data_IF_441877482573
#
_entry.id   IF_441877482573
#
_cell.length_a   1.000
_cell.length_b   1.000
_cell.length_c   1.000
_cell.angle_alpha   90.00
_cell.angle_beta   90.00
_cell.angle_gamma   90.00
#
_symmetry.space_group_name_H-M   'P 1'
#
loop_
_entity.id
_entity.type
_entity.pdbx_description
1 polymer ?
#
# COMPACT_ATOMS: atom_id res chain seq x y z
N UNK A 1 -41.81 1.15 -34.05
CA UNK A 1 -40.34 1.81 -33.87
C UNK A 1 -39.77 2.35 -32.99
N UNK A 2 -40.62 2.34 -31.30
CA UNK A 2 -40.11 3.03 -29.99
C UNK A 2 -39.24 2.10 -29.60
N UNK A 3 -39.79 1.01 -29.07
CA UNK A 3 -38.88 -0.01 -28.60
C UNK A 3 -37.63 -0.20 -29.15
N UNK A 4 -37.44 -0.26 -30.60
CA UNK A 4 -36.30 -0.86 -31.00
C UNK A 4 -34.96 0.54 -30.64
N UNK A 5 -35.84 1.45 -30.68
CA UNK A 5 -34.38 2.71 -30.43
C UNK A 5 -34.04 2.82 -28.72
N UNK A 6 -35.23 2.36 -28.28
CA UNK A 6 -34.58 1.84 -26.55
C UNK A 6 -33.95 0.80 -26.55
N UNK A 7 -34.00 -0.26 -27.27
CA UNK A 7 -33.02 -1.30 -27.27
C UNK A 7 -31.50 -0.79 -27.65
N UNK A 8 -31.11 -0.12 -28.84
CA UNK A 8 -30.20 0.44 -28.62
C UNK A 8 -29.25 1.49 -27.82
N UNK A 9 -30.14 2.39 -27.34
CA UNK A 9 -29.77 3.39 -26.32
C UNK A 9 -28.86 3.04 -25.06
N UNK A 10 -29.72 1.56 -24.71
CA UNK A 10 -28.88 1.06 -23.32
C UNK A 10 -27.64 0.68 -23.62
N UNK A 11 -26.94 -0.25 -24.70
CA UNK A 11 -26.08 -0.80 -25.03
C UNK A 11 -24.83 0.66 -25.04
N UNK A 12 -25.46 1.75 -25.69
CA UNK A 12 -24.46 2.69 -26.30
C UNK A 12 -24.12 3.71 -25.07
N UNK A 13 -25.01 3.52 -23.88
CA UNK A 13 -25.00 4.29 -22.45
C UNK A 13 -23.93 3.61 -21.67
N UNK A 14 -24.05 2.02 -21.97
CA UNK A 14 -23.25 1.77 -21.13
C UNK A 14 -21.75 1.27 -21.91
N UNK A 15 -21.70 1.63 -23.19
CA UNK A 15 -20.32 1.80 -23.59
C UNK A 15 -19.42 3.12 -23.46
N UNK A 16 -19.80 4.17 -23.52
CA UNK A 16 -19.75 4.91 -23.05
C UNK A 16 -19.07 5.25 -21.36
N UNK A 17 -20.53 4.89 -20.68
CA UNK A 17 -20.01 4.81 -19.09
C UNK A 17 -18.73 3.54 -18.88
N UNK A 18 -18.28 2.93 -19.81
CA UNK A 18 -16.96 1.71 -19.77
C UNK A 18 -15.55 2.53 -20.07
N UNK A 19 -15.94 3.59 -21.49
CA UNK A 19 -15.03 3.78 -22.00
C UNK A 19 -14.58 4.90 -20.92
N UNK A 20 -15.64 6.05 -20.14
CA UNK A 20 -15.38 6.82 -18.71
C UNK A 20 -14.74 6.49 -17.73
N UNK A 21 -15.28 5.25 -17.64
CA UNK A 21 -14.81 5.10 -15.98
C UNK A 21 -13.03 4.01 -16.40
N UNK A 22 -12.83 3.79 -17.67
CA UNK A 22 -11.61 2.82 -17.75
C UNK A 22 -11.04 4.25 -18.09
N UNK A 23 -10.95 5.74 -18.59
CA UNK A 23 -10.28 6.37 -18.86
C UNK A 23 -9.76 7.48 -17.74
N UNK A 24 -11.37 7.56 -16.63
CA UNK A 24 -10.80 7.98 -15.72
C UNK A 24 -9.43 7.27 -14.75
N UNK A 25 -9.76 5.89 -14.41
CA UNK A 25 -9.16 5.07 -13.87
C UNK A 25 -7.62 5.21 -14.66
N UNK A 26 -7.30 5.50 -15.19
CA UNK A 26 -5.57 5.82 -16.03
C UNK A 26 -5.20 7.28 -15.26
N UNK A 27 -5.73 7.90 -14.38
CA UNK A 27 -5.71 9.30 -14.03
C UNK A 27 -5.45 8.66 -12.29
N UNK A 28 -5.32 7.71 -11.98
CA UNK A 28 -5.84 7.19 -10.35
C UNK A 28 -6.49 8.38 -9.46
N UNK A 29 -7.58 7.42 -8.34
CA UNK A 29 -7.79 8.00 -7.52
C UNK A 29 -6.83 8.32 -6.10
N UNK A 30 -6.22 9.93 -6.36
CA UNK A 30 -5.92 9.98 -4.84
C UNK A 30 -7.07 9.84 -3.49
N UNK A 31 -6.84 8.96 -2.64
CA UNK A 31 -7.27 9.76 -1.44
C UNK A 31 -7.47 10.27 -0.69
N UNK A 32 -7.28 10.89 0.40
CA UNK A 32 -7.08 12.02 1.37
C UNK A 32 -5.90 11.49 2.36
N UNK A 33 -5.19 12.41 2.02
CA UNK A 33 -4.05 11.81 2.72
C UNK A 33 -3.93 11.91 4.39
N UNK A 34 -3.78 10.74 5.10
CA UNK A 34 -3.63 10.78 6.63
C UNK A 34 -2.46 10.71 7.22
N UNK A 35 -2.73 11.17 8.59
CA UNK A 35 -1.56 11.58 9.56
C UNK A 35 -1.33 10.83 10.56
N UNK A 36 -0.44 10.43 10.73
CA UNK A 36 -0.65 9.10 12.41
C UNK A 36 0.46 9.46 12.50
N UNK A 37 0.90 9.34 14.08
CA UNK A 37 1.73 9.05 15.19
C UNK A 37 1.93 7.80 15.26
N UNK A 38 3.45 7.04 15.17
CA UNK A 38 4.00 5.49 15.38
C UNK A 38 4.63 5.75 16.43
N UNK A 39 4.93 4.83 17.03
CA UNK A 39 5.52 4.48 17.96
C UNK A 39 6.63 4.19 17.76
N UNK A 40 7.99 4.20 18.22
CA UNK A 40 9.58 4.10 16.95
C UNK A 40 10.35 2.95 17.90
N UNK A 41 10.72 1.99 18.23
CA UNK A 41 11.82 1.61 18.89
C UNK A 41 13.19 2.94 19.40
N UNK A 42 13.45 3.28 20.02
CA UNK A 42 14.79 3.87 19.94
C UNK A 42 15.90 3.04 20.03
N UNK A 43 17.03 3.64 19.58
CA UNK A 43 18.61 3.03 19.30
C UNK A 43 19.52 3.94 19.97
N UNK A 44 19.45 4.01 21.74
CA UNK A 44 20.23 5.54 21.61
C UNK A 44 21.67 4.72 22.14
N UNK A 45 21.83 3.31 22.70
CA UNK A 45 22.95 2.95 22.31
C UNK A 45 23.17 1.73 21.36
N UNK A 46 24.28 1.50 20.81
CA UNK A 46 24.55 0.20 20.08
C UNK A 46 24.84 -0.57 20.36
N UNK A 47 23.82 -1.33 21.04
CA UNK A 47 24.55 -2.86 21.74
C UNK A 47 25.17 -4.18 20.67
N UNK A 48 26.21 -4.46 20.94
CA UNK A 48 26.68 -5.60 19.72
C UNK A 48 25.73 -6.24 18.81
N UNK A 49 24.47 -6.65 19.49
CA UNK A 49 23.40 -7.47 19.08
C UNK A 49 23.04 -6.27 18.35
N UNK A 50 22.74 -5.14 17.87
CA UNK A 50 22.07 -3.77 16.99
C UNK A 50 20.89 -3.44 17.90
N UNK A 51 20.20 -2.56 16.89
CA UNK A 51 18.91 -2.19 17.49
C UNK A 51 17.46 -2.78 17.21
N UNK A 52 16.80 -3.47 18.70
CA UNK A 52 16.05 -4.04 18.28
C UNK A 52 14.01 -3.21 17.13
N UNK A 53 14.02 -4.15 16.65
CA UNK A 53 13.03 -3.81 15.69
C UNK A 53 11.39 -3.85 16.52
N UNK A 54 10.60 -2.73 16.35
CA UNK A 54 9.55 -2.38 16.46
C UNK A 54 8.21 -3.64 15.39
N UNK A 55 7.52 -4.37 15.49
CA UNK A 55 6.68 -4.59 14.09
C UNK A 55 5.24 -4.65 15.13
N UNK A 56 4.55 -4.26 13.81
CA UNK A 56 2.55 -4.40 14.03
C UNK A 56 2.37 -5.79 15.02
N UNK A 57 1.32 -5.15 15.69
CA UNK A 57 0.64 -6.76 16.42
C UNK A 57 -0.43 -7.35 15.57
N UNK A 58 -0.94 -6.68 14.61
CA UNK A 58 -1.86 -7.20 13.61
C UNK A 58 -1.56 -7.24 12.12
N UNK A 59 -1.60 -8.26 11.19
CA UNK A 59 -1.87 -8.09 10.04
C UNK A 59 -2.36 -7.15 9.39
N UNK A 60 -2.37 -6.46 8.19
CA UNK A 60 -2.89 -6.09 7.21
C UNK A 60 -3.00 -6.81 5.83
N UNK A 61 -4.10 -7.51 6.16
CA UNK A 61 -4.53 -8.31 4.96
C UNK A 61 -5.68 -7.23 3.57
N UNK A 62 -4.94 -8.05 2.79
CA UNK A 62 -4.88 -7.99 1.16
C UNK A 62 -5.81 -8.51 0.36
N UNK A 63 -7.27 -8.43 0.36
CA UNK A 63 -8.12 -9.81 0.00
C UNK A 63 -7.68 -9.79 -1.88
N UNK A 64 -7.85 -11.30 -1.73
CA UNK A 64 -7.91 -11.57 -3.48
C UNK A 64 -8.42 -10.59 -4.28
N UNK A 65 -9.39 -10.10 -4.22
CA UNK A 65 -10.31 -9.10 -4.60
C UNK A 65 -9.39 -7.59 -5.43
N UNK A 66 -8.68 -7.35 -4.59
CA UNK A 66 -7.68 -6.47 -5.38
C UNK A 66 -6.90 -7.05 -6.42
N UNK A 67 -6.63 -7.72 -6.62
CA UNK A 67 -6.21 -8.06 -7.80
C UNK A 67 -6.35 -7.28 -9.27
N UNK A 68 -7.99 -6.66 -8.76
CA UNK A 68 -8.68 -6.07 -10.09
C UNK A 68 -8.15 -4.88 -10.19
N UNK A 69 -7.61 -4.26 -8.80
CA UNK A 69 -7.14 -2.75 -8.72
C UNK A 69 -5.41 -2.48 -8.80
N UNK A 70 -5.35 -1.78 -8.83
CA UNK A 70 -3.73 -1.07 -8.39
C UNK A 70 -3.58 -0.22 -7.37
N UNK A 71 -3.53 -0.42 -6.49
CA UNK A 71 -3.41 -0.01 -5.19
C UNK A 71 -2.32 0.61 -4.95
N UNK A 72 -2.10 1.30 -4.52
CA UNK A 72 -0.32 2.16 -4.04
C UNK A 72 -0.51 3.42 -2.48
N UNK A 73 0.24 3.34 -1.79
CA UNK A 73 0.66 2.80 -0.92
C UNK A 73 1.83 4.34 -0.70
N UNK A 74 2.04 5.25 -1.19
CA UNK A 74 2.91 6.36 -0.48
C UNK A 74 2.89 6.58 1.09
N UNK A 75 4.08 6.08 1.79
CA UNK A 75 4.47 6.55 2.86
C UNK A 75 5.16 7.46 3.19
N UNK A 76 5.49 8.56 4.09
CA UNK A 76 6.64 9.39 4.08
C UNK A 76 6.30 9.47 5.39
N UNK A 77 7.59 9.88 6.31
CA UNK A 77 8.15 10.26 7.86
C UNK A 77 8.96 11.25 7.84
N UNK A 78 8.71 11.98 8.94
CA UNK A 78 9.28 13.51 9.50
C UNK A 78 10.84 13.17 9.83
N UNK A 79 11.17 12.09 10.21
CA UNK A 79 12.26 12.23 10.73
C UNK A 79 13.40 11.28 10.17
N UNK A 80 13.82 11.03 8.73
CA UNK A 80 14.33 9.69 8.44
C UNK A 80 15.91 9.46 8.70
N UNK A 81 17.11 10.37 9.22
CA UNK A 81 17.47 10.26 9.82
C UNK A 81 17.65 9.81 10.94
N UNK A 82 16.90 9.91 11.65
CA UNK A 82 16.70 9.22 13.03
C UNK A 82 16.38 7.84 13.01
N UNK A 83 15.14 7.56 12.00
CA UNK A 83 14.27 6.10 12.21
C UNK A 83 13.89 6.01 10.83
N UNK A 84 14.00 4.90 10.61
CA UNK A 84 13.18 3.82 9.51
C UNK A 84 11.75 3.07 9.74
N UNK A 85 11.10 2.87 8.78
CA UNK A 85 9.99 2.05 8.92
C UNK A 85 10.18 1.65 7.25
N UNK A 86 9.57 -0.06 7.33
CA UNK A 86 9.59 -0.99 6.08
C UNK A 86 7.96 -1.66 6.23
N UNK A 87 8.16 -2.28 5.63
CA UNK A 87 7.17 -3.43 5.04
C UNK A 87 7.51 -4.86 4.82
N UNK A 88 7.19 -5.63 5.68
CA UNK A 88 7.61 -6.90 5.40
C UNK A 88 6.38 -7.98 5.68
N UNK A 89 6.72 -9.45 4.82
CA UNK A 89 5.40 -10.39 5.16
C UNK A 89 5.40 -10.43 6.22
N UNK A 90 4.06 -11.05 6.79
CA UNK A 90 3.21 -11.42 7.83
C UNK A 90 4.21 -12.64 8.47
N UNK A 91 4.78 -13.68 7.38
CA UNK A 91 5.03 -14.68 8.12
C UNK A 91 6.36 -14.64 9.03
N UNK A 92 6.85 -12.99 8.98
CA UNK A 92 8.21 -13.16 9.55
C UNK A 92 7.55 -13.31 11.09
N UNK A 93 6.36 -12.76 11.31
CA UNK A 93 5.80 -12.76 12.62
C UNK A 93 5.89 -14.45 13.22
N UNK A 94 6.15 -15.37 12.62
CA UNK A 94 6.33 -16.76 13.50
C UNK A 94 7.69 -16.66 13.83
N UNK A 95 9.07 -16.26 12.93
CA UNK A 95 10.22 -16.17 13.77
C UNK A 95 10.95 -14.93 14.52
N UNK A 96 10.00 -13.70 14.08
CA UNK A 96 10.24 -12.63 14.92
C UNK A 96 8.86 -12.12 15.47
N UNK A 97 8.57 -12.83 16.63
CA UNK A 97 7.51 -13.08 16.98
C UNK A 97 7.46 -11.30 17.96
N UNK A 98 6.20 -10.66 17.67
CA UNK A 98 6.40 -9.03 18.65
C UNK A 98 5.95 -9.58 19.92
N UNK A 99 6.44 -9.21 21.08
CA UNK A 99 5.73 -8.95 22.22
C UNK A 99 4.94 -8.17 22.64
N UNK A 100 4.05 -7.88 23.53
CA UNK A 100 3.01 -7.46 24.36
C UNK A 100 3.31 -5.68 23.66
N UNK A 101 4.32 -5.14 23.69
CA UNK A 101 5.14 -3.67 23.24
C UNK A 101 4.92 -3.68 22.27
N UNK A 102 4.86 -4.59 21.06
CA UNK A 102 5.69 -4.63 19.76
C UNK A 102 6.91 -5.13 19.16
N UNK A 103 7.64 -5.22 20.25
CA UNK A 103 9.02 -5.38 20.33
C UNK A 103 9.38 -6.70 19.65
N UNK A 104 10.25 -7.15 19.05
CA UNK A 104 10.93 -8.38 18.11
C UNK A 104 12.02 -8.34 18.46
N UNK A 105 12.23 -10.24 19.07
CA UNK A 105 13.68 -10.27 18.91
C UNK A 105 15.05 -10.29 17.79
N UNK A 106 14.25 -9.78 16.93
CA UNK A 106 15.51 -9.77 15.67
C UNK A 106 15.70 -8.21 15.46
N UNK A 107 16.68 -8.33 14.54
CA UNK A 107 17.02 -6.96 13.95
C UNK A 107 16.86 -6.51 12.56
N UNK A 108 17.24 -5.97 12.37
CA UNK A 108 17.23 -4.91 10.47
C UNK A 108 17.09 -5.94 9.57
N UNK A 109 18.42 -6.66 9.62
CA UNK A 109 19.27 -7.54 9.16
C UNK A 109 18.70 -9.20 8.69
N UNK A 110 17.76 -9.34 9.80
CA UNK A 110 16.66 -10.72 9.24
C UNK A 110 15.45 -10.64 8.86
N UNK A 111 15.74 -9.25 8.34
CA UNK A 111 14.07 -9.37 7.48
C UNK A 111 14.21 -9.11 5.94
N UNK A 112 13.71 -9.58 5.33
CA UNK A 112 13.42 -8.90 3.46
C UNK A 112 12.47 -8.32 3.43
N UNK A 113 12.37 -6.58 3.23
CA UNK A 113 11.48 -5.68 2.89
C UNK A 113 11.01 -5.66 1.58
N UNK A 114 9.79 -5.74 1.65
CA UNK A 114 8.76 -5.44 0.71
C UNK A 114 9.04 -4.02 -0.25
N UNK A 115 8.76 -3.27 0.89
CA UNK A 115 9.12 -1.97 0.28
C UNK A 115 9.42 -1.55 1.75
N UNK A 116 10.24 0.15 1.89
CA UNK A 116 11.07 1.05 2.58
C UNK A 116 12.25 0.11 3.40
N UNK A 117 12.54 0.56 4.20
CA UNK A 117 13.45 -0.23 5.38
C UNK A 117 14.44 0.70 5.77
N UNK A 118 15.58 -0.03 6.16
CA UNK A 118 16.61 1.35 6.78
C UNK A 118 17.34 1.92 5.61
N UNK A 119 17.71 1.40 4.73
CA UNK A 119 18.30 2.14 3.44
C UNK A 119 17.17 3.07 2.78
N UNK A 120 16.11 3.22 3.28
CA UNK A 120 15.16 4.45 2.94
C UNK A 120 14.94 5.85 3.33
N UNK A 121 14.98 7.03 2.07
CA UNK A 121 15.36 7.84 2.49
C UNK A 121 14.01 9.25 3.17
N UNK A 122 13.45 8.62 3.97
CA UNK A 122 12.06 9.23 4.53
C UNK A 122 10.62 9.01 3.70
N UNK A 123 10.66 8.57 2.58
CA UNK A 123 9.49 7.71 1.94
C UNK A 123 10.41 6.63 1.18
N UNK A 124 8.79 5.87 0.78
CA UNK A 124 8.58 4.47 -0.20
C UNK A 124 7.57 4.62 -0.56
N UNK A 125 6.89 3.66 -1.76
CA UNK A 125 5.62 3.58 -2.19
C UNK A 125 5.96 1.63 -2.11
N UNK A 126 4.24 1.55 -1.92
CA UNK A 126 3.88 -0.30 -1.55
C UNK A 126 2.96 -0.02 -2.50
N UNK A 127 3.22 -0.87 -3.46
CA UNK A 127 2.16 -2.33 -4.34
C UNK A 127 1.27 -3.01 -3.31
N UNK A 128 0.10 -2.41 -3.01
CA UNK A 128 -0.20 -3.57 -2.34
C UNK A 128 -1.13 -5.00 -3.11
N UNK A 129 -0.08 -5.41 -3.34
CA UNK A 129 -0.95 -6.95 -4.12
C UNK A 129 -1.42 -8.32 -2.85
N UNK A 130 -2.40 -8.71 -3.53
CA UNK A 130 -3.18 -10.20 -2.47
C UNK A 130 -2.35 -10.75 -1.70
N UNK A 131 -2.36 -10.42 0.16
CA UNK A 131 -1.23 -11.51 0.94
C UNK A 131 -1.88 -10.91 2.26
N UNK A 132 -0.71 -10.71 3.09
CA UNK A 132 -0.69 -10.05 4.46
C UNK A 132 0.59 -9.75 4.71
N UNK A 133 0.79 -8.51 5.25
CA UNK A 133 1.75 -7.44 5.50
C UNK A 133 1.90 -7.10 7.00
N UNK A 134 3.10 -7.15 7.34
CA UNK A 134 3.08 -6.15 8.89
C UNK A 134 3.86 -4.98 8.59
N UNK A 135 3.96 -4.03 8.95
CA UNK A 135 4.79 -2.87 9.34
C UNK A 135 5.86 -3.21 10.72
N UNK A 136 7.32 -3.07 10.12
CA UNK A 136 8.23 -2.85 10.84
C UNK A 136 8.76 -1.19 11.04
N UNK A 137 9.31 -1.23 11.91
CA UNK A 137 10.51 0.32 12.35
C UNK A 137 11.15 0.14 13.38
N UNK A 138 12.05 1.32 13.36
CA UNK A 138 13.16 0.74 14.41
C UNK A 138 13.65 2.39 14.54
N UNK A 139 14.33 2.94 15.60
CA UNK A 139 15.66 4.11 15.34
C UNK A 139 16.68 3.69 14.74
N UNK A 140 17.05 4.58 14.15
CA UNK A 140 18.58 4.55 13.85
C UNK A 140 19.66 4.50 14.65
N UNK A 141 20.89 3.88 14.45
CA UNK A 141 22.29 3.82 15.33
C UNK A 141 22.05 5.19 16.38
N UNK A 142 21.91 5.78 17.96
CA UNK A 142 22.01 6.72 18.44
C UNK A 142 21.28 7.58 18.38
N UNK A 143 20.31 7.40 17.87
CA UNK A 143 18.97 8.03 17.15
C UNK A 143 17.97 7.73 19.18
N UNK A 144 17.10 8.96 19.51
CA UNK A 144 16.65 8.92 20.91
C UNK A 144 15.09 9.59 20.24
N UNK A 145 14.37 8.78 19.63
CA UNK A 145 12.65 8.87 19.19
C UNK A 145 11.85 8.17 19.60
N UNK A 146 10.73 8.38 19.94
CA UNK A 146 10.14 7.54 20.64
C UNK A 146 8.72 8.15 19.94
N UNK A 147 8.80 8.63 18.91
CA UNK A 147 7.37 8.98 18.29
C UNK A 147 7.92 9.72 17.02
N UNK A 148 7.43 8.86 15.81
CA UNK A 148 7.08 9.69 14.47
C UNK A 148 5.94 9.93 13.90
N UNK A 149 6.05 10.84 13.20
CA UNK A 149 4.78 11.49 12.45
C UNK A 149 4.77 10.79 10.99
N UNK A 150 3.97 10.00 10.76
CA UNK A 150 3.39 8.98 9.08
C UNK A 150 2.82 9.64 8.31
N UNK A 151 3.14 10.09 7.55
CA UNK A 151 2.02 10.70 6.03
C UNK A 151 1.55 9.31 5.36
N UNK A 152 0.66 8.78 5.46
CA UNK A 152 -0.39 7.83 4.50
C UNK A 152 -0.67 8.37 3.05
N UNK A 153 -0.80 8.21 1.80
CA UNK A 153 -1.24 8.83 0.59
C UNK A 153 -1.77 7.73 -0.11
N UNK A 154 -2.45 7.06 -0.35
CA UNK A 154 -3.14 5.86 -0.69
C UNK A 154 -4.13 6.48 -2.24
N UNK A 155 -3.32 5.60 -3.46
CA UNK A 155 -3.57 6.49 -4.62
C UNK A 155 -4.65 5.04 -5.12
N UNK A 156 -5.17 4.89 -5.46
CA UNK A 156 -6.61 3.63 -6.24
C UNK A 156 -6.87 3.81 -7.97
N UNK A 157 -6.42 2.53 -8.23
CA UNK A 157 -6.80 2.47 -10.28
C UNK A 157 -7.10 1.23 -10.50
N UNK A 158 -7.91 1.19 -11.56
CA UNK A 158 -8.11 -0.23 -11.77
C UNK A 158 -6.66 -0.97 -12.51
N UNK A 159 -6.76 -2.54 -12.20
CA UNK A 159 -5.90 -2.97 -12.73
C UNK A 159 -5.69 -2.91 -14.17
N UNK A 160 -4.03 -2.80 -14.78
CA UNK A 160 -4.24 -2.25 -16.45
C UNK A 160 -5.11 -3.59 -17.37
N UNK A 161 -4.84 -4.50 -17.15
CA UNK A 161 -6.06 -5.39 -17.94
C UNK A 161 -7.18 -5.41 -17.90
N UNK A 162 -7.73 -4.34 -16.46
CA UNK A 162 -9.26 -4.16 -16.45
C UNK A 162 -9.56 -3.02 -16.97
N UNK A 163 -8.95 -2.36 -17.12
CA UNK A 163 -8.54 -0.94 -18.23
C UNK A 163 -9.21 -1.10 -19.54
N UNK A 164 -7.52 -2.43 -20.08
CA UNK A 164 -7.85 -2.48 -21.25
C UNK A 164 -9.42 -3.33 -21.26
N UNK A 165 -9.93 -3.90 -20.89
CA UNK A 165 -11.14 -5.02 -21.02
C UNK A 165 -12.76 -3.62 -21.01
N UNK A 166 -12.83 -3.15 -20.05
CA UNK A 166 -13.78 -1.80 -20.27
C UNK A 166 -13.35 -0.89 -21.55
N UNK A 167 -12.64 -0.78 -22.01
CA UNK A 167 -11.85 -0.09 -23.31
C UNK A 167 -12.65 -0.51 -24.36
N UNK A 168 -12.20 -2.03 -24.52
CA UNK A 168 -12.54 -2.65 -25.42
C UNK A 168 -14.12 -3.26 -25.52
N UNK A 169 -14.90 -3.48 -24.47
CA UNK A 169 -16.37 -3.97 -24.39
C UNK A 169 -16.87 -2.37 -24.37
N UNK A 170 -16.93 -0.89 -24.03
CA UNK A 170 -17.22 -0.18 -24.01
C UNK A 170 -16.66 0.08 -25.78
N UNK A 171 -15.83 0.09 -26.65
CA UNK A 171 -15.79 0.53 -27.91
C UNK A 171 -16.74 -0.63 -28.29
N UNK A 172 -17.03 -1.83 -27.99
CA UNK A 172 -17.93 -2.99 -29.01
C UNK A 172 -19.26 -2.81 -29.08
N UNK A 173 -19.49 -2.21 -27.77
CA UNK A 173 -20.96 -1.28 -26.67
C UNK A 173 -21.51 -0.25 -28.27
N UNK A 174 -20.69 0.66 -28.32
CA UNK A 174 -20.43 1.71 -29.28
C UNK A 174 -20.50 0.99 -30.40
N UNK A 175 -20.08 0.27 -31.03
CA UNK A 175 -19.94 0.15 -32.30
C UNK A 175 -21.61 -0.44 -33.32
N UNK A 176 -22.17 -1.71 -31.93
CA UNK A 176 -23.58 -2.34 -32.24
C UNK A 176 -24.65 -1.39 -31.17
N UNK A 177 -24.30 -0.06 -31.34
CA UNK A 177 -25.73 0.81 -30.42
C UNK A 177 -26.01 1.43 -31.78
#
# INVERSE_FOLDING_TARGET
MRVVRVLSILPGAVGVACMLIGGMSTLGFSLDSERIEIPIVPCSDASEEGCLVGMTGSDLDVPGGFILLDVKMGIEWSEPSKSWIGVVDSAYAEDCPPNSDGLTPCNKDDFQYISGGPDADGEFSLDLQPGSYRFVSAGKEGADLDEQLVLIQPVIALAPFMELVLMIVGLVLLICA
#
